data_IF_440129952673
#
_entry.id   IF_440129952673
#
_cell.length_a   1.000
_cell.length_b   1.000
_cell.length_c   1.000
_cell.angle_alpha   90.00
_cell.angle_beta   90.00
_cell.angle_gamma   90.00
#
_symmetry.space_group_name_H-M   'P 1'
#
loop_
_entity.id
_entity.type
_entity.pdbx_description
1 polymer ?
#
# COMPACT_ATOMS: atom_id res chain seq x y z
N UNK A 1 -5.22 -11.51 36.17
CA UNK A 1 -4.93 -13.05 35.63
C UNK A 1 -4.24 -12.89 34.13
N UNK A 2 -3.59 -13.62 34.05
CA UNK A 2 -2.49 -13.04 32.95
C UNK A 2 -3.76 -13.66 31.70
N UNK A 3 -3.86 -12.68 30.77
CA UNK A 3 -4.38 -13.31 29.73
C UNK A 3 -3.00 -13.13 28.46
N UNK A 4 -1.80 -13.17 28.73
CA UNK A 4 -0.79 -13.22 28.13
C UNK A 4 -1.22 -14.51 26.80
N UNK A 5 -2.05 -14.03 25.47
CA UNK A 5 -2.18 -15.20 24.66
C UNK A 5 -0.38 -16.49 24.71
N UNK A 6 -0.37 -17.27 24.91
CA UNK A 6 0.56 -18.07 24.63
C UNK A 6 0.44 -18.49 23.02
N UNK A 7 1.19 -17.17 22.59
CA UNK A 7 1.72 -17.84 20.92
C UNK A 7 2.04 -18.74 19.91
N UNK A 8 2.82 -19.68 21.01
CA UNK A 8 3.48 -20.92 21.01
C UNK A 8 2.47 -22.17 20.72
N UNK A 9 1.58 -22.40 21.16
CA UNK A 9 0.60 -23.71 20.85
C UNK A 9 -0.40 -23.68 19.82
N UNK A 10 -1.79 -22.21 20.11
CA UNK A 10 -2.55 -22.79 19.16
C UNK A 10 -2.60 -22.12 17.93
N UNK A 11 -3.29 -22.96 16.60
CA UNK A 11 -3.49 -22.54 15.08
C UNK A 11 -4.35 -21.11 15.09
N UNK A 12 -4.22 -19.66 15.14
CA UNK A 12 -4.09 -18.48 15.05
C UNK A 12 -4.90 -18.37 13.70
N UNK A 13 -6.12 -18.17 13.37
CA UNK A 13 -6.62 -17.85 13.13
C UNK A 13 -6.75 -16.60 12.21
N UNK A 14 -6.45 -16.34 11.79
CA UNK A 14 -6.23 -14.63 11.63
C UNK A 14 -7.35 -13.42 11.22
N UNK A 15 -8.01 -14.22 10.13
CA UNK A 15 -9.27 -14.07 10.00
C UNK A 15 -10.34 -13.46 11.04
N UNK A 16 -10.69 -14.56 12.12
CA UNK A 16 -11.39 -14.32 13.10
C UNK A 16 -10.18 -13.03 14.08
N UNK A 17 -9.20 -12.99 14.17
CA UNK A 17 -8.43 -12.67 14.86
C UNK A 17 -8.91 -11.32 14.11
N UNK A 18 -8.48 -10.72 13.50
CA UNK A 18 -8.28 -9.43 12.91
C UNK A 18 -10.05 -8.66 12.75
N UNK A 19 -11.04 -9.48 12.96
CA UNK A 19 -12.58 -9.43 12.93
C UNK A 19 -12.91 -8.50 14.38
N UNK A 20 -12.37 -9.50 15.13
CA UNK A 20 -12.07 -9.05 16.46
C UNK A 20 -11.13 -7.91 16.75
N UNK A 21 -10.82 -7.68 16.26
CA UNK A 21 -9.87 -6.26 16.49
C UNK A 21 -10.06 -5.40 15.77
N UNK A 22 -11.02 -5.48 14.77
CA UNK A 22 -11.68 -4.01 13.96
C UNK A 22 -11.85 -2.98 14.57
N UNK A 23 -12.40 -2.97 15.50
CA UNK A 23 -12.35 -1.57 16.10
C UNK A 23 -11.50 -0.58 16.77
N UNK A 24 -10.60 -1.80 16.96
CA UNK A 24 -9.06 -1.18 17.83
C UNK A 24 -8.47 -0.67 16.65
N UNK A 25 -8.10 -1.67 15.57
CA UNK A 25 -7.58 -0.75 13.93
C UNK A 25 -8.18 0.40 13.47
N UNK A 26 -10.09 0.51 14.03
CA UNK A 26 -10.67 1.85 13.96
C UNK A 26 -9.37 3.14 14.49
N UNK A 27 -9.65 2.67 15.95
CA UNK A 27 -8.95 4.20 16.78
C UNK A 27 -8.07 4.33 17.00
N UNK A 28 -6.49 3.39 15.85
CA UNK A 28 -5.56 3.24 15.66
C UNK A 28 -5.27 4.43 14.63
N UNK A 29 -6.22 4.42 13.69
CA UNK A 29 -6.58 5.21 12.49
C UNK A 29 -6.65 6.55 13.06
N UNK A 30 -7.71 6.58 14.22
CA UNK A 30 -8.05 7.83 14.14
C UNK A 30 -6.71 8.61 14.84
N UNK A 31 -6.02 7.98 15.72
CA UNK A 31 -4.91 8.19 16.78
C UNK A 31 -3.95 8.78 15.60
N UNK A 32 -3.80 7.89 14.29
CA UNK A 32 -2.83 8.56 13.71
C UNK A 32 -3.28 9.18 12.43
N UNK A 33 -4.38 10.10 12.25
CA UNK A 33 -5.34 11.27 11.91
C UNK A 33 -4.79 12.52 12.98
N UNK A 34 -4.87 12.34 13.76
CA UNK A 34 -4.49 13.03 15.15
C UNK A 34 -3.05 13.63 15.35
N UNK A 35 -1.85 12.15 14.94
CA UNK A 35 -1.19 12.48 15.05
C UNK A 35 -0.37 13.31 13.38
N UNK A 36 -0.59 13.00 12.28
CA UNK A 36 -0.63 13.45 11.54
C UNK A 36 -0.76 14.73 10.91
N UNK A 37 -2.15 15.65 11.79
CA UNK A 37 -2.72 16.68 11.53
C UNK A 37 -1.83 17.79 12.55
N UNK A 38 -1.05 17.34 13.53
CA UNK A 38 -0.16 17.84 14.39
C UNK A 38 1.19 18.13 13.77
N UNK A 39 1.71 17.44 12.51
CA UNK A 39 2.60 17.26 12.05
C UNK A 39 2.45 18.16 11.11
N UNK A 40 1.27 18.16 10.20
CA UNK A 40 1.22 18.83 9.24
C UNK A 40 0.87 20.49 9.63
N UNK A 41 0.09 20.79 10.72
CA UNK A 41 0.25 22.21 11.38
C UNK A 41 1.63 22.89 11.66
N UNK A 42 2.33 21.68 12.44
CA UNK A 42 3.67 21.91 12.47
C UNK A 42 4.53 22.55 11.13
N UNK A 43 4.13 21.94 10.37
CA UNK A 43 5.03 22.33 8.90
C UNK A 43 4.52 23.08 8.45
N UNK A 44 3.17 23.49 8.16
CA UNK A 44 2.75 24.70 7.34
C UNK A 44 3.19 25.97 8.25
N UNK A 45 2.98 26.20 9.59
CA UNK A 45 3.50 26.88 10.87
C UNK A 45 5.05 27.41 9.98
N UNK A 46 5.93 26.05 9.85
CA UNK A 46 7.62 26.06 9.69
C UNK A 46 7.59 26.34 8.40
N UNK A 47 6.98 26.42 7.34
CA UNK A 47 7.09 26.70 6.16
C UNK A 47 6.69 28.08 5.24
N UNK A 48 5.68 28.73 5.95
CA UNK A 48 4.44 29.98 5.60
C UNK A 48 5.31 31.03 6.47
N UNK A 49 5.63 31.90 5.16
CA UNK A 49 5.70 32.83 5.41
C UNK A 49 4.81 33.98 4.49
N UNK A 50 4.47 35.25 5.09
CA UNK A 50 3.20 35.77 4.39
C UNK A 50 1.78 35.23 4.12
N UNK A 51 1.62 34.12 4.85
CA UNK A 51 0.35 33.51 4.34
C UNK A 51 0.79 32.52 2.94
N UNK A 52 2.08 32.42 2.72
CA UNK A 52 1.97 31.56 1.07
C UNK A 52 3.54 30.84 2.08
N UNK A 53 3.29 29.59 1.10
CA UNK A 53 4.46 28.63 1.58
C UNK A 53 5.92 29.04 1.22
N UNK A 54 6.68 29.04 1.49
CA UNK A 54 8.42 29.82 1.02
C UNK A 54 9.05 28.78 0.56
N UNK A 55 9.25 29.11 -0.81
CA UNK A 55 9.86 27.65 -1.56
C UNK A 55 11.78 27.94 -0.62
N UNK A 56 12.28 28.73 0.06
CA UNK A 56 13.12 28.50 0.07
C UNK A 56 13.20 27.49 1.53
N UNK A 57 12.10 28.10 2.48
CA UNK A 57 12.21 26.83 3.83
C UNK A 57 11.73 25.43 3.11
N UNK A 58 10.90 25.77 1.81
CA UNK A 58 10.31 24.17 1.72
C UNK A 58 11.68 23.36 1.13
N UNK A 59 12.58 24.22 0.42
CA UNK A 59 14.44 23.75 -0.15
C UNK A 59 14.79 23.12 1.26
N UNK A 60 15.44 23.95 2.02
CA UNK A 60 16.00 23.53 3.02
C UNK A 60 15.20 22.21 3.96
N UNK A 61 14.11 22.25 3.71
CA UNK A 61 13.12 21.45 4.80
C UNK A 61 12.81 20.10 3.79
N UNK A 62 13.21 19.73 2.56
CA UNK A 62 13.09 19.39 1.58
C UNK A 62 12.84 17.61 2.19
N UNK A 63 14.23 17.19 2.83
CA UNK A 63 14.12 15.61 3.19
C UNK A 63 12.87 15.63 4.41
N UNK A 64 12.77 16.44 5.30
CA UNK A 64 11.39 16.23 6.44
C UNK A 64 10.48 16.65 5.38
N UNK A 65 9.79 17.26 4.42
CA UNK A 65 8.34 17.50 4.04
C UNK A 65 8.50 15.96 3.11
N UNK A 66 9.47 15.74 2.54
CA UNK A 66 8.97 14.26 2.04
C UNK A 66 8.88 13.47 2.79
N UNK A 67 9.74 13.14 3.84
CA UNK A 67 9.85 12.25 5.07
C UNK A 67 7.85 12.45 5.30
N UNK A 68 7.28 13.55 5.96
CA UNK A 68 5.85 13.93 5.82
C UNK A 68 4.76 12.70 4.96
N UNK A 69 4.95 13.43 3.46
CA UNK A 69 4.90 12.82 2.72
C UNK A 69 4.43 11.45 2.87
N UNK A 70 5.98 10.80 2.63
CA UNK A 70 5.90 9.22 3.36
C UNK A 70 4.79 8.48 4.52
N UNK A 71 4.96 9.39 5.65
CA UNK A 71 3.97 8.84 7.20
C UNK A 71 2.67 9.33 6.52
N UNK A 72 2.28 10.16 5.77
CA UNK A 72 0.78 10.25 5.55
C UNK A 72 0.44 9.71 4.78
N UNK A 73 1.21 8.71 3.96
CA UNK A 73 0.87 7.89 2.55
C UNK A 73 0.72 6.36 3.56
N UNK A 74 1.51 6.35 4.15
CA UNK A 74 1.44 5.37 5.28
C UNK A 74 0.07 4.83 6.04
N UNK A 75 -0.51 5.72 6.53
CA UNK A 75 -1.79 6.36 7.18
C UNK A 75 -2.77 6.20 6.61
N UNK A 76 -3.02 6.95 5.42
CA UNK A 76 -3.87 6.65 4.04
C UNK A 76 -3.99 5.35 3.57
N UNK A 77 -2.83 4.53 3.19
CA UNK A 77 -2.45 3.13 3.25
C UNK A 77 -3.40 2.40 3.92
N UNK A 78 -3.17 2.45 5.15
CA UNK A 78 -3.29 1.61 6.18
C UNK A 78 -5.14 1.61 6.36
N UNK A 79 -5.48 3.07 6.31
CA UNK A 79 -7.00 3.19 6.28
C UNK A 79 -7.32 2.23 5.13
N UNK A 80 -6.91 2.62 3.49
CA UNK A 80 -7.23 1.72 2.80
C UNK A 80 -7.55 0.27 2.63
N UNK A 81 -6.02 0.09 3.48
CA UNK A 81 -6.05 -1.34 3.39
C UNK A 81 -7.50 -2.02 4.49
N UNK A 82 -7.56 -1.13 5.68
CA UNK A 82 -8.62 -1.95 6.40
C UNK A 82 -10.17 -1.55 5.77
N UNK A 83 -10.51 -0.82 5.20
CA UNK A 83 -11.90 -0.68 4.41
C UNK A 83 -11.91 -1.51 3.61
N UNK A 84 -10.45 -1.69 2.74
CA UNK A 84 -10.48 -3.51 1.59
C UNK A 84 -11.00 -4.31 1.98
N UNK A 85 -10.31 -4.83 3.36
CA UNK A 85 -10.74 -6.14 4.11
C UNK A 85 -11.77 -6.30 4.51
N UNK A 86 -12.54 -4.74 5.48
CA UNK A 86 -13.95 -4.88 5.63
C UNK A 86 -14.95 -5.01 4.66
N UNK A 87 -14.78 -4.51 3.41
CA UNK A 87 -15.43 -4.33 2.22
C UNK A 87 -15.29 -5.69 2.32
N UNK A 88 -14.62 -7.09 1.48
CA UNK A 88 -14.49 -7.82 1.48
C UNK A 88 -15.05 -8.92 2.18
N UNK A 89 -15.20 -8.81 3.94
CA UNK A 89 -15.60 -9.39 4.84
C UNK A 89 -17.74 -9.21 4.50
N UNK A 90 -17.62 -7.83 4.24
CA UNK A 90 -19.45 -7.95 4.38
C UNK A 90 -20.31 -8.28 3.16
N UNK A 91 -19.16 -8.49 2.17
CA UNK A 91 -19.53 -9.23 0.88
C UNK A 91 -19.36 -11.00 0.94
N UNK A 92 -18.82 -11.31 2.17
CA UNK A 92 -18.41 -12.37 2.39
C UNK A 92 -17.14 -13.31 1.95
N UNK A 93 -16.07 -12.56 1.07
CA UNK A 93 -15.38 -12.71 -0.03
C UNK A 93 -14.08 -12.65 0.62
N UNK A 94 -14.04 -12.36 2.03
CA UNK A 94 -12.72 -12.19 2.79
C UNK A 94 -11.87 -13.78 2.94
N UNK A 95 -11.08 -13.62 2.91
CA UNK A 95 -10.07 -15.43 3.11
C UNK A 95 -9.01 -15.15 3.92
N UNK A 96 -8.29 -15.92 5.00
CA UNK A 96 -6.93 -15.81 5.93
C UNK A 96 -6.17 -15.05 5.31
N UNK A 97 -5.42 -14.66 3.66
CA UNK A 97 -4.58 -14.20 3.30
C UNK A 97 -4.50 -13.08 3.50
N UNK A 98 -6.27 -12.49 2.99
CA UNK A 98 -6.39 -11.39 3.21
C UNK A 98 -6.50 -10.44 4.45
N UNK A 99 -6.71 -11.53 5.45
CA UNK A 99 -6.55 -10.94 6.77
C UNK A 99 -5.05 -11.22 7.13
N UNK A 100 -4.21 -11.84 6.91
CA UNK A 100 -2.79 -11.83 7.09
C UNK A 100 -1.69 -10.88 6.95
N UNK A 101 -1.79 -10.55 5.60
CA UNK A 101 -1.76 -9.32 4.69
C UNK A 101 -1.98 -7.91 5.53
N UNK A 102 -3.52 -7.87 5.68
CA UNK A 102 -3.82 -6.34 6.41
C UNK A 102 -3.13 -6.04 7.66
N UNK A 103 -3.04 -7.50 8.12
CA UNK A 103 -2.33 -7.50 9.87
C UNK A 103 -1.25 -7.15 9.90
N UNK A 104 -0.15 -8.06 8.60
CA UNK A 104 1.11 -7.79 8.31
C UNK A 104 1.84 -6.12 7.91
N UNK A 105 0.65 -5.83 6.93
CA UNK A 105 0.67 -4.10 6.99
C UNK A 105 0.47 -3.19 8.25
N UNK A 106 -0.43 -3.10 8.90
CA UNK A 106 -0.51 -2.54 9.82
C UNK A 106 0.49 -2.81 10.86
N UNK A 107 1.09 -3.82 11.59
CA UNK A 107 2.18 -4.18 12.45
C UNK A 107 3.63 -3.43 11.89
N UNK A 108 3.42 -3.65 10.32
CA UNK A 108 5.50 -3.02 9.80
C UNK A 108 4.93 -1.92 9.91
N UNK A 109 4.01 -1.02 9.26
CA UNK A 109 3.26 0.45 9.40
C UNK A 109 3.86 1.15 10.63
N UNK A 110 3.15 0.88 11.01
CA UNK A 110 2.94 1.06 13.18
C UNK A 110 4.42 1.15 13.31
N UNK A 111 5.04 0.10 13.33
CA UNK A 111 6.17 -0.05 13.59
C UNK A 111 7.61 0.92 13.04
N UNK A 112 7.12 1.31 11.99
CA UNK A 112 8.17 2.13 10.90
C UNK A 112 7.57 3.23 11.29
N UNK A 113 6.10 3.72 11.34
CA UNK A 113 6.25 5.19 11.84
C UNK A 113 6.77 5.71 13.61
N UNK A 114 6.72 4.61 14.31
CA UNK A 114 6.75 5.20 15.37
C UNK A 114 8.20 5.07 15.63
N UNK A 115 9.29 4.04 14.62
CA UNK A 115 10.54 4.38 15.07
C UNK A 115 11.56 4.71 13.69
N UNK A 116 10.73 4.75 13.03
CA UNK A 116 11.33 5.51 11.40
C UNK A 116 11.29 4.79 10.14
N UNK A 117 10.85 5.63 9.11
CA UNK A 117 10.05 5.11 8.17
C UNK A 117 11.53 5.48 7.04
N UNK A 118 11.86 3.83 6.43
CA UNK A 118 12.75 3.96 5.51
C UNK A 118 12.30 4.21 4.52
N UNK A 119 12.95 5.35 3.77
CA UNK A 119 12.27 5.95 2.17
C UNK A 119 13.44 5.36 1.03
N UNK A 120 14.61 5.27 1.53
CA UNK A 120 15.68 4.87 0.87
C UNK A 120 17.31 3.97 1.71
N UNK A 121 17.78 3.13 0.94
CA UNK A 121 19.29 2.58 1.73
C UNK A 121 19.31 3.56 2.82
N UNK A 122 19.47 5.19 2.08
CA UNK A 122 20.63 5.83 2.94
C UNK A 122 19.54 6.87 3.62
N UNK A 123 18.09 6.79 3.94
CA UNK A 123 16.97 7.98 3.96
C UNK A 123 16.31 7.53 4.85
N UNK A 124 16.37 7.39 6.01
CA UNK A 124 15.40 7.69 7.26
C UNK A 124 14.82 8.67 7.85
N UNK A 125 13.22 8.75 7.82
CA UNK A 125 12.47 9.88 8.47
C UNK A 125 12.17 9.35 10.23
N UNK A 126 12.58 10.32 10.81
CA UNK A 126 12.00 9.64 12.57
C UNK A 126 11.05 10.94 12.84
N UNK A 127 10.48 10.37 13.59
CA UNK A 127 8.90 11.42 14.16
C UNK A 127 9.72 12.22 14.87
N UNK A 128 10.46 12.65 15.14
CA UNK A 128 11.05 14.03 15.65
C UNK A 128 11.45 15.11 14.60
N UNK A 129 12.11 14.26 13.50
CA UNK A 129 12.12 15.42 12.34
C UNK A 129 10.42 15.74 11.51
N UNK A 130 9.64 15.01 11.73
CA UNK A 130 8.41 15.45 11.41
C UNK A 130 7.46 16.55 12.66
N UNK A 131 8.34 16.41 13.69
CA UNK A 131 7.83 17.91 15.17
C UNK A 131 7.20 16.55 15.97
N UNK A 132 6.86 15.52 16.03
CA UNK A 132 6.86 14.26 16.64
C UNK A 132 7.56 13.56 17.63
N UNK A 133 6.92 13.60 18.85
CA UNK A 133 7.82 12.83 19.80
C UNK A 133 7.17 11.61 20.16
N UNK A 134 7.56 10.57 21.10
CA UNK A 134 6.80 9.72 21.88
C UNK A 134 5.69 9.77 22.96
N UNK A 135 5.72 10.57 22.98
CA UNK A 135 3.93 11.06 23.34
C UNK A 135 2.69 10.72 22.49
N UNK A 136 2.79 11.12 21.00
CA UNK A 136 2.31 10.57 19.93
C UNK A 136 2.06 9.43 19.77
N UNK A 137 2.71 8.57 20.44
CA UNK A 137 2.86 6.95 20.07
C UNK A 137 2.46 6.57 21.54
N UNK A 138 2.08 7.02 22.36
CA UNK A 138 1.56 6.36 23.69
C UNK A 138 0.73 5.63 23.28
N UNK A 139 -0.53 5.50 22.81
CA UNK A 139 -1.35 4.47 22.10
C UNK A 139 -0.75 3.37 22.06
N UNK A 140 0.42 3.32 20.90
CA UNK A 140 0.77 1.90 20.94
C UNK A 140 1.60 1.05 22.14
N UNK A 141 1.35 1.58 23.38
CA UNK A 141 1.79 0.75 24.42
C UNK A 141 0.69 0.39 25.09
N UNK A 142 -0.83 0.40 24.44
CA UNK A 142 -1.95 -0.50 24.53
C UNK A 142 -1.52 -2.23 24.20
N UNK A 143 -2.04 -2.84 25.47
CA UNK A 143 -1.32 -4.25 24.89
C UNK A 143 -2.41 -4.80 24.20
N UNK A 144 -3.28 -4.74 23.61
CA UNK A 144 -4.34 -5.27 22.37
C UNK A 144 -3.27 -4.37 20.98
N UNK A 145 -2.71 -3.15 21.45
CA UNK A 145 -2.12 -2.48 20.10
C UNK A 145 -0.63 -3.42 19.98
N UNK A 146 -0.26 -3.69 21.16
CA UNK A 146 1.31 -4.79 20.92
C UNK A 146 0.66 -6.26 21.09
N UNK A 147 -0.25 -6.94 20.73
CA UNK A 147 -0.35 -8.07 20.38
C UNK A 147 -0.89 -8.03 18.80
N UNK A 148 -1.85 -7.22 18.49
CA UNK A 148 -1.84 -6.45 16.78
C UNK A 148 -0.08 -6.69 16.33
N UNK A 149 0.61 -5.90 16.96
CA UNK A 149 1.71 -5.51 16.32
C UNK A 149 2.74 -7.20 16.25
N UNK A 150 2.56 -7.84 17.08
CA UNK A 150 3.25 -8.95 17.51
C UNK A 150 2.90 -10.02 16.74
N UNK A 151 1.61 -10.52 16.67
CA UNK A 151 0.90 -11.04 15.70
C UNK A 151 1.10 -10.70 14.16
N UNK A 152 1.25 -9.81 14.04
CA UNK A 152 1.07 -9.14 12.67
C UNK A 152 2.85 -9.08 12.18
N UNK A 153 3.64 -9.35 13.00
CA UNK A 153 5.45 -9.41 12.62
C UNK A 153 5.69 -10.79 12.97
N UNK A 154 4.60 -11.87 13.54
CA UNK A 154 5.20 -12.97 13.77
C UNK A 154 5.57 -14.00 12.41
N UNK A 155 6.74 -14.75 12.69
CA UNK A 155 6.72 -15.82 11.37
C UNK A 155 5.63 -16.28 11.15
N UNK A 156 4.60 -16.93 12.06
CA UNK A 156 3.05 -17.21 11.64
C UNK A 156 2.78 -17.14 10.53
N UNK A 157 2.74 -15.61 10.82
CA UNK A 157 1.53 -15.02 9.55
C UNK A 157 2.54 -15.02 8.17
N UNK A 158 3.72 -14.64 8.09
CA UNK A 158 4.84 -14.68 7.29
C UNK A 158 4.47 -16.33 6.26
N UNK A 159 4.64 -17.11 7.54
CA UNK A 159 4.31 -19.00 6.52
C UNK A 159 2.96 -18.82 6.06
N UNK A 160 1.61 -18.12 6.54
CA UNK A 160 0.59 -18.20 5.90
C UNK A 160 0.64 -17.69 4.69
N UNK A 161 1.41 -16.53 4.44
CA UNK A 161 1.36 -15.64 3.17
C UNK A 161 2.35 -16.72 2.49
N UNK A 162 3.47 -16.82 2.73
CA UNK A 162 4.37 -17.90 1.73
C UNK A 162 3.32 -19.38 1.33
N UNK A 163 2.39 -20.36 2.21
CA UNK A 163 1.56 -21.35 1.71
C UNK A 163 0.42 -20.96 1.04
N UNK A 164 0.18 -19.99 1.05
CA UNK A 164 -0.77 -19.16 0.05
C UNK A 164 -0.22 -19.24 -0.86
N UNK A 165 0.59 -18.49 -0.97
CA UNK A 165 0.88 -18.35 -2.91
C UNK A 165 1.62 -19.28 -3.62
N UNK A 166 2.10 -20.39 -2.41
CA UNK A 166 2.67 -21.76 -3.20
C UNK A 166 1.53 -22.42 -3.81
N UNK A 167 -0.10 -22.07 -3.09
CA UNK A 167 -1.03 -22.85 -3.88
C UNK A 167 -1.80 -22.16 -4.50
N UNK A 168 -0.96 -20.82 -5.41
CA UNK A 168 -1.86 -19.84 -6.53
C UNK A 168 -2.97 -19.00 -5.57
N UNK A 169 -3.24 -19.07 -4.10
CA UNK A 169 -4.19 -18.49 -3.76
C UNK A 169 -3.57 -16.57 -3.04
N UNK A 170 -3.79 -15.77 -3.73
CA UNK A 170 -3.68 -14.25 -3.85
C UNK A 170 -4.78 -13.59 -3.02
N UNK A 171 -4.23 -12.79 -2.28
CA UNK A 171 -5.16 -11.50 -1.61
C UNK A 171 -6.01 -11.22 -2.78
N UNK A 172 -7.57 -11.00 -2.65
CA UNK A 172 -8.60 -10.34 -3.48
C UNK A 172 -8.14 -9.06 -3.99
N UNK A 173 -8.70 -8.69 -5.16
CA UNK A 173 -8.31 -7.28 -5.56
C UNK A 173 -9.40 -6.42 -4.51
N UNK A 174 -10.58 -7.22 -4.79
CA UNK A 174 -11.82 -6.18 -3.90
C UNK A 174 -12.11 -4.91 -5.11
N UNK A 175 -12.35 -4.71 -6.28
CA UNK A 175 -12.41 -3.77 -7.15
C UNK A 175 -13.32 -3.30 -6.64
N UNK A 176 -14.64 -4.42 -6.60
CA UNK A 176 -16.31 -4.47 -6.94
C UNK A 176 -16.94 -3.49 -8.04
N UNK A 177 -16.16 -3.73 -8.94
CA UNK A 177 -16.47 -2.69 -10.38
C UNK A 177 -16.41 -3.80 -11.07
N UNK A 178 -17.19 -4.20 -12.09
CA UNK A 178 -17.50 -5.17 -13.51
C UNK A 178 -16.35 -4.73 -14.32
N UNK A 179 -16.33 -3.20 -14.36
CA UNK A 179 -15.54 -2.89 -15.95
C UNK A 179 -13.96 -2.84 -15.14
N UNK A 180 -13.90 -2.89 -13.92
CA UNK A 180 -12.33 -3.01 -13.95
C UNK A 180 -11.79 -4.20 -13.67
N UNK A 181 -12.95 -5.47 -13.57
CA UNK A 181 -12.61 -6.46 -13.52
C UNK A 181 -12.58 -6.98 -14.77
N UNK A 182 -12.89 -6.59 -15.59
CA UNK A 182 -12.97 -7.05 -17.07
C UNK A 182 -11.46 -6.26 -17.90
N UNK A 183 -11.22 -5.37 -17.47
CA UNK A 183 -9.99 -4.68 -17.50
C UNK A 183 -8.84 -5.80 -16.83
N UNK A 184 -9.06 -5.88 -16.23
CA UNK A 184 -7.81 -6.45 -15.44
C UNK A 184 -7.73 -7.64 -15.83
N UNK A 185 -9.02 -8.63 -16.56
CA UNK A 185 -8.78 -9.79 -17.15
C UNK A 185 -8.70 -9.64 -18.50
N UNK A 186 -8.68 -8.25 -19.26
CA UNK A 186 -8.51 -7.91 -20.70
C UNK A 186 -6.54 -8.07 -20.59
N UNK A 187 -5.62 -7.47 -19.83
CA UNK A 187 -4.92 -7.08 -19.28
C UNK A 187 -3.69 -8.14 -18.94
N UNK A 188 -4.52 -8.87 -17.89
CA UNK A 188 -4.14 -10.36 -17.81
C UNK A 188 -3.70 -11.26 -18.77
N UNK A 189 -4.86 -11.54 -19.81
CA UNK A 189 -4.64 -12.07 -20.78
C UNK A 189 -3.58 -11.30 -22.03
N UNK A 190 -3.43 -10.56 -22.32
CA UNK A 190 -2.43 -9.55 -22.96
C UNK A 190 -0.92 -9.63 -22.11
N UNK A 191 -0.65 -9.65 -21.17
CA UNK A 191 0.65 -9.80 -20.28
C UNK A 191 1.05 -11.71 -20.92
N UNK A 192 0.37 -12.35 -20.03
CA UNK A 192 0.36 -13.57 -20.39
C UNK A 192 0.87 -13.93 -22.23
N UNK A 193 -0.14 -13.63 -23.26
CA UNK A 193 0.27 -14.14 -24.28
C UNK A 193 1.51 -12.84 -25.07
N UNK A 194 1.99 -11.79 -24.90
CA UNK A 194 2.95 -10.48 -25.42
C UNK A 194 3.66 -10.31 -24.77
N UNK A 195 3.77 -10.17 -23.51
CA UNK A 195 4.68 -9.89 -22.75
C UNK A 195 5.55 -11.28 -21.71
N UNK A 196 4.99 -11.52 -20.91
CA UNK A 196 5.14 -13.09 -20.25
C UNK A 196 6.44 -13.77 -20.97
N UNK A 197 6.10 -14.43 -22.56
CA UNK A 197 7.28 -15.05 -22.92
C UNK A 197 8.44 -14.31 -23.49
N UNK A 198 8.76 -13.27 -23.34
CA UNK A 198 9.59 -12.65 -24.45
C UNK A 198 10.51 -11.87 -22.85
N UNK A 199 9.71 -11.47 -22.03
CA UNK A 199 10.19 -10.57 -20.71
C UNK A 199 11.66 -10.97 -20.53
N UNK A 200 12.13 -12.34 -19.84
CA UNK A 200 13.22 -13.15 -19.53
C UNK A 200 14.27 -12.79 -21.05
N UNK A 201 13.97 -12.73 -21.97
CA UNK A 201 14.68 -12.56 -23.19
C UNK A 201 15.10 -11.36 -23.22
N UNK A 202 14.09 -9.93 -23.04
CA UNK A 202 14.53 -9.03 -23.43
C UNK A 202 15.20 -8.24 -21.99
N UNK A 203 14.91 -9.13 -21.32
CA UNK A 203 16.09 -8.13 -19.76
C UNK A 203 17.10 -9.01 -20.19
N UNK A 204 17.52 -9.91 -20.11
CA UNK A 204 18.87 -10.75 -21.09
C UNK A 204 19.83 -9.65 -21.84
N UNK A 205 19.17 -9.36 -22.53
CA UNK A 205 19.88 -9.09 -23.75
C UNK A 205 19.78 -7.33 -23.88
N UNK A 206 19.26 -7.19 -22.40
CA UNK A 206 19.22 -5.46 -22.30
C UNK A 206 18.61 -4.68 -23.10
N UNK A 207 17.29 -5.28 -23.60
CA UNK A 207 16.81 -4.91 -24.88
C UNK A 207 15.41 -4.24 -24.54
N UNK A 208 15.09 -2.75 -25.52
CA UNK A 208 13.75 -2.66 -25.93
C UNK A 208 12.50 -3.17 -25.65
N UNK A 209 11.57 -3.06 -25.25
CA UNK A 209 10.28 -3.38 -25.75
C UNK A 209 9.84 -3.61 -27.17
N UNK A 210 9.76 -4.61 -27.86
CA UNK A 210 9.37 -4.10 -29.16
C UNK A 210 8.33 -2.99 -29.76
N UNK A 211 8.52 -2.29 -30.70
CA UNK A 211 7.32 -1.52 -31.20
C UNK A 211 5.99 -1.85 -31.59
N UNK A 212 6.01 -3.03 -31.89
CA UNK A 212 4.65 -3.62 -32.01
C UNK A 212 3.66 -4.44 -30.79
N UNK A 213 4.71 -4.54 -29.75
CA UNK A 213 3.70 -4.89 -28.63
C UNK A 213 3.86 -3.14 -27.62
N UNK A 214 4.55 -2.29 -28.47
CA UNK A 214 4.27 -0.49 -28.07
C UNK A 214 2.68 -0.37 -28.76
N UNK A 215 2.76 -0.84 -29.97
CA UNK A 215 1.21 -0.55 -30.47
C UNK A 215 0.24 -1.08 -29.95
N UNK A 216 0.44 -2.41 -29.70
CA UNK A 216 -0.39 -3.05 -28.98
C UNK A 216 -1.86 -2.46 -27.84
N UNK A 217 -0.27 -2.31 -26.97
CA UNK A 217 -0.51 -1.74 -25.68
C UNK A 217 -1.43 -0.28 -26.36
N UNK A 218 -0.76 0.66 -26.80
CA UNK A 218 -1.45 1.80 -27.51
C UNK A 218 -3.09 1.62 -28.25
N UNK A 219 -3.14 0.61 -29.24
CA UNK A 219 -4.57 -0.33 -29.19
C UNK A 219 -5.12 -0.47 -28.54
N UNK A 220 -4.68 -0.92 -26.92
CA UNK A 220 -5.52 -1.15 -25.87
C UNK A 220 -5.68 -0.06 -25.03
N UNK A 221 -5.48 0.89 -25.22
CA UNK A 221 -5.42 2.40 -24.46
C UNK A 221 -4.44 2.63 -23.32
N UNK A 222 -3.23 1.48 -22.89
CA UNK A 222 -2.42 2.18 -21.71
C UNK A 222 -2.31 3.27 -21.81
N UNK A 223 -2.01 4.15 -22.63
CA UNK A 223 -1.18 5.24 -22.22
C UNK A 223 -2.40 6.62 -22.71
N UNK A 224 -4.01 6.25 -23.03
CA UNK A 224 -5.18 6.83 -22.48
C UNK A 224 -6.10 7.04 -21.30
N UNK A 225 -5.61 6.03 -20.91
CA UNK A 225 -6.58 5.47 -19.38
C UNK A 225 -7.20 6.41 -18.56
N UNK A 226 -6.03 7.53 -18.12
CA UNK A 226 -6.52 7.87 -17.15
C UNK A 226 -6.35 9.89 -17.62
N UNK A 227 -6.09 9.65 -18.71
CA UNK A 227 -6.74 11.01 -19.31
C UNK A 227 -7.97 11.00 -19.54
N UNK A 228 -8.38 12.32 -19.26
CA UNK A 228 -10.04 12.97 -19.32
C UNK A 228 -10.58 12.89 -20.84
N UNK A 229 -11.42 12.32 -21.04
CA UNK A 229 -12.07 12.45 -22.51
C UNK A 229 -12.24 13.59 -23.18
N UNK A 230 -12.31 14.67 -22.56
CA UNK A 230 -12.73 16.38 -23.56
C UNK A 230 -11.02 16.09 -23.65
N UNK A 231 -9.65 15.65 -23.83
CA UNK A 231 -8.43 15.61 -24.36
C UNK A 231 -8.14 14.40 -24.98
N UNK A 232 -9.33 13.63 -25.76
CA UNK A 232 -9.44 12.74 -26.34
C UNK A 232 -8.69 11.13 -25.38
N UNK A 233 -8.69 11.19 -24.00
CA UNK A 233 -8.78 10.32 -23.43
C UNK A 233 -10.14 8.94 -22.95
N UNK A 234 -9.61 7.92 -22.10
CA UNK A 234 -10.63 7.20 -21.38
C UNK A 234 -11.38 7.84 -20.56
N UNK A 235 -10.73 8.77 -19.79
CA UNK A 235 -11.56 9.47 -18.63
C UNK A 235 -11.39 8.13 -17.27
N UNK A 236 -10.69 6.83 -17.47
CA UNK A 236 -10.92 5.89 -16.31
C UNK A 236 -10.68 5.99 -15.22
N UNK A 237 -9.55 7.31 -15.02
CA UNK A 237 -9.36 7.38 -13.54
C UNK A 237 -8.13 6.65 -13.00
N UNK A 238 -7.26 6.86 -11.70
CA UNK A 238 -6.27 6.16 -11.33
C UNK A 238 -6.55 4.73 -10.68
N UNK A 239 -7.18 4.23 -10.39
CA UNK A 239 -7.89 3.33 -10.18
C UNK A 239 -7.46 2.10 -11.21
N UNK A 240 -8.30 2.44 -12.50
CA UNK A 240 -8.35 1.52 -13.65
C UNK A 240 -6.34 1.71 -14.32
N UNK A 241 -6.08 2.51 -14.04
CA UNK A 241 -4.44 3.05 -14.14
C UNK A 241 -3.80 1.47 -13.51
N UNK A 242 -3.91 1.38 -12.42
CA UNK A 242 -3.26 0.75 -11.16
C UNK A 242 -3.12 -0.54 -11.23
N UNK A 243 -4.89 -1.11 -12.04
CA UNK A 243 -5.18 -1.95 -12.06
C UNK A 243 -4.31 -2.77 -13.63
N UNK A 244 -4.10 -2.17 -14.69
CA UNK A 244 -3.65 -2.13 -16.16
C UNK A 244 -1.65 -2.20 -15.64
N UNK A 245 -1.07 -1.29 -15.20
CA UNK A 245 -0.17 -1.03 -14.17
C UNK A 245 0.37 -2.64 -13.33
N UNK A 246 -0.19 -2.73 -12.48
CA UNK A 246 -0.39 -4.69 -11.89
C UNK A 246 0.03 -5.22 -12.91
N UNK A 247 -0.78 -5.41 -13.75
CA UNK A 247 -0.93 -6.66 -14.88
C UNK A 247 0.78 -6.71 -15.92
N UNK A 248 0.61 -5.00 -16.11
CA UNK A 248 1.74 -5.53 -17.26
C UNK A 248 3.14 -5.43 -16.60
N UNK A 249 3.25 -4.88 -15.41
CA UNK A 249 4.39 -5.38 -14.96
C UNK A 249 4.58 -6.43 -13.96
N UNK A 250 3.93 -7.34 -13.72
CA UNK A 250 3.60 -9.06 -13.36
C UNK A 250 4.11 -9.80 -14.53
N UNK A 251 4.19 -9.62 -15.81
CA UNK A 251 4.75 -9.45 -16.97
C UNK A 251 6.46 -9.10 -16.95
N UNK A 252 6.43 -7.64 -17.27
CA UNK A 252 7.42 -6.85 -17.12
C UNK A 252 7.45 -5.58 -16.56
N UNK A 253 8.51 -4.87 -15.59
CA UNK A 253 8.03 -3.92 -14.83
C UNK A 253 8.30 -2.68 -15.69
N UNK A 254 9.47 -3.14 -16.98
CA UNK A 254 9.37 -1.63 -17.96
C UNK A 254 8.40 -1.81 -18.73
N UNK A 255 7.30 -2.76 -18.99
CA UNK A 255 5.89 -3.05 -19.78
C UNK A 255 4.72 -1.50 -18.20
N UNK A 256 4.84 -2.31 -17.60
CA UNK A 256 4.24 -1.50 -16.34
C UNK A 256 4.29 -0.06 -16.09
N UNK A 257 5.77 0.24 -16.31
CA UNK A 257 6.40 1.94 -16.31
C UNK A 257 6.06 2.50 -16.84
N UNK A 258 5.62 2.32 -18.32
CA UNK A 258 5.22 3.06 -19.52
C UNK A 258 4.03 3.73 -19.49
N UNK A 259 3.19 2.75 -19.04
CA UNK A 259 1.03 3.41 -18.69
C UNK A 259 1.33 4.21 -17.66
N UNK A 260 2.65 5.08 -16.83
CA UNK A 260 2.27 5.75 -14.96
C UNK A 260 2.80 7.46 -15.53
#
# INVERSE_FOLDING_TARGET
MDSSVNINSEIINFKQFLLSNTDILKDILLRLETVSTKSREAFKSALTKDNRIDNQLLEINQSKTHGFAWFDTYRIGLRETLNWFVRLNDDNKSSEIDAAVTLYAFAEYLTQMRHGIMMSQSEIVRPSELYLDDTDFEFMNNDSVKDIIDIGLSDKIKTVIVDSLDKDMYPSLGLNDETLDMIQDQFKKFTEEEILPHANEWHLKDALIPDDVLKKMADLGVFSIAIPENYGGLGMGKVAMCVVTEELSRGFLAAGSLGT
#
